data_IF_065345091171
#
_entry.id   IF_065345091171
#
_cell.length_a   1.000
_cell.length_b   1.000
_cell.length_c   1.000
_cell.angle_alpha   90.00
_cell.angle_beta   90.00
_cell.angle_gamma   90.00
#
_symmetry.space_group_name_H-M   'P 1'
#
loop_
_entity.id
_entity.type
_entity.pdbx_description
1 polymer ?
#
# COMPACT_ATOMS: atom_id res chain seq x y z
N UNK A 1 -33.25 33.63 -13.51
CA UNK A 1 -33.38 33.15 -14.90
C UNK A 1 -32.53 33.52 -15.84
N UNK A 2 -31.59 32.63 -15.84
CA UNK A 2 -30.49 32.57 -16.91
C UNK A 2 -30.52 30.89 -16.86
N UNK A 3 -31.10 30.30 -18.45
CA UNK A 3 -30.75 29.09 -18.72
C UNK A 3 -29.89 28.84 -19.85
N UNK A 4 -28.77 28.56 -19.06
CA UNK A 4 -27.77 27.81 -19.97
C UNK A 4 -27.80 26.40 -20.54
N UNK A 5 -27.93 26.45 -21.91
CA UNK A 5 -28.50 25.06 -22.65
C UNK A 5 -26.35 24.62 -22.82
N UNK A 6 -26.34 22.73 -22.56
CA UNK A 6 -25.03 22.16 -22.79
C UNK A 6 -24.78 21.92 -24.26
N UNK A 7 -23.88 22.67 -25.13
CA UNK A 7 -23.53 22.29 -26.34
C UNK A 7 -22.55 20.86 -26.46
N UNK A 8 -23.09 19.84 -27.44
CA UNK A 8 -23.21 18.51 -27.79
C UNK A 8 -21.67 18.60 -28.19
N UNK A 9 -20.60 18.34 -27.78
CA UNK A 9 -19.35 18.45 -28.44
C UNK A 9 -19.30 16.83 -29.34
N UNK A 10 -19.56 16.92 -30.88
CA UNK A 10 -18.71 15.54 -31.05
C UNK A 10 -17.87 15.57 -31.33
N UNK A 11 -16.76 14.58 -30.88
CA UNK A 11 -15.61 14.50 -31.65
C UNK A 11 -15.32 13.73 -32.72
N UNK A 12 -14.86 14.19 -33.93
CA UNK A 12 -14.93 12.82 -35.01
C UNK A 12 -13.42 12.68 -35.14
N UNK A 13 -13.03 11.49 -34.84
CA UNK A 13 -12.07 10.41 -34.78
C UNK A 13 -11.61 10.26 -36.25
N UNK A 14 -10.47 10.64 -36.62
CA UNK A 14 -9.64 10.34 -38.05
C UNK A 14 -8.70 9.40 -37.80
N UNK A 15 -8.71 7.91 -38.34
CA UNK A 15 -7.69 7.21 -37.84
C UNK A 15 -6.66 7.34 -39.47
N UNK A 16 -5.37 8.04 -39.09
CA UNK A 16 -4.70 7.59 -40.39
C UNK A 16 -3.27 7.24 -40.19
N UNK A 17 -2.82 5.90 -40.14
CA UNK A 17 -1.82 4.87 -40.34
C UNK A 17 -0.29 5.57 -40.95
N UNK A 18 0.36 4.89 -39.48
CA UNK A 18 2.08 4.96 -40.35
C UNK A 18 2.17 3.62 -38.52
N UNK A 19 2.32 2.88 -38.74
CA UNK A 19 3.63 1.80 -39.10
C UNK A 19 4.79 2.09 -38.33
N UNK A 20 5.16 1.50 -37.88
CA UNK A 20 6.43 0.54 -37.63
C UNK A 20 6.77 0.46 -36.22
N UNK A 21 7.16 -1.13 -36.00
CA UNK A 21 8.47 -1.70 -34.97
C UNK A 21 8.23 -1.42 -33.51
N UNK A 22 8.06 -2.26 -32.77
CA UNK A 22 8.92 -2.94 -32.06
C UNK A 22 8.08 -4.21 -30.98
N UNK A 23 8.83 -5.12 -31.59
CA UNK A 23 8.17 -7.08 -31.15
C UNK A 23 9.02 -7.13 -30.14
N UNK A 24 8.75 -7.82 -29.01
CA UNK A 24 9.10 -8.55 -27.58
C UNK A 24 9.16 -7.56 -26.43
N UNK A 25 8.26 -7.28 -25.60
CA UNK A 25 8.29 -8.17 -24.09
C UNK A 25 6.72 -8.28 -23.99
N UNK A 26 5.90 -9.47 -24.18
CA UNK A 26 4.93 -9.50 -22.64
C UNK A 26 5.45 -10.91 -22.11
N UNK A 27 6.04 -10.61 -20.82
CA UNK A 27 5.52 -11.31 -19.29
C UNK A 27 5.04 -10.35 -18.30
N UNK A 28 4.49 -10.34 -17.13
CA UNK A 28 3.89 -10.01 -15.93
C UNK A 28 4.37 -8.50 -16.08
N UNK A 29 2.94 -8.26 -15.95
CA UNK A 29 2.00 -7.23 -14.74
C UNK A 29 0.89 -7.99 -14.74
N UNK A 30 0.33 -8.48 -13.93
CA UNK A 30 -1.83 -8.07 -13.72
C UNK A 30 -1.17 -7.62 -12.28
N UNK A 31 -2.15 -6.70 -12.30
CA UNK A 31 -2.65 -6.14 -11.12
C UNK A 31 -2.41 -4.68 -10.18
N UNK A 32 -2.93 -3.79 -11.11
CA UNK A 32 -3.06 -2.50 -10.52
C UNK A 32 -4.40 -1.80 -11.54
N UNK A 33 -4.81 -1.70 -11.01
CA UNK A 33 -6.02 -0.49 -10.95
C UNK A 33 -6.21 0.33 -9.76
N UNK A 34 -5.23 1.46 -9.93
CA UNK A 34 -5.68 2.74 -9.01
C UNK A 34 -6.51 3.66 -9.62
N UNK A 35 -7.23 4.30 -8.93
CA UNK A 35 -7.90 5.27 -9.63
C UNK A 35 -7.04 6.41 -9.71
N UNK A 36 -6.81 7.49 -10.73
CA UNK A 36 -6.65 9.00 -11.23
C UNK A 36 -7.36 9.56 -10.01
N UNK A 37 -6.99 10.02 -8.97
CA UNK A 37 -7.29 11.70 -8.66
C UNK A 37 -6.44 12.87 -9.31
N UNK A 38 -6.81 13.30 -10.10
CA UNK A 38 -6.20 14.99 -10.77
C UNK A 38 -5.99 15.54 -9.33
N UNK A 39 -5.35 15.89 -8.33
CA UNK A 39 -5.14 17.24 -8.14
C UNK A 39 -4.17 17.26 -6.72
N UNK A 40 -3.35 17.35 -6.37
CA UNK A 40 -2.43 16.93 -5.45
C UNK A 40 -0.56 17.24 -5.60
N UNK A 41 -0.44 18.49 -5.36
CA UNK A 41 0.96 18.97 -5.58
C UNK A 41 1.72 18.44 -4.25
N UNK A 42 2.22 17.61 -4.63
CA UNK A 42 3.84 17.21 -3.33
C UNK A 42 4.94 17.90 -3.80
N UNK A 43 5.70 18.58 -2.97
CA UNK A 43 6.80 18.99 -2.89
C UNK A 43 7.59 17.82 -2.33
N UNK A 44 8.63 17.22 -3.18
CA UNK A 44 9.18 16.87 -2.84
C UNK A 44 11.18 17.15 -2.47
N UNK A 45 11.56 17.60 -1.26
CA UNK A 45 12.89 18.19 -1.03
C UNK A 45 14.05 17.60 -2.00
N UNK A 46 15.12 19.03 -1.94
CA UNK A 46 16.40 18.85 -2.73
C UNK A 46 17.16 17.91 -2.72
N UNK A 47 17.25 17.24 -1.82
CA UNK A 47 18.82 16.48 -1.49
C UNK A 47 19.03 15.08 -2.20
N UNK A 48 18.02 14.86 -3.52
CA UNK A 48 18.38 13.46 -3.84
C UNK A 48 18.95 13.75 -4.93
N UNK A 49 19.51 14.69 -5.86
CA UNK A 49 20.20 14.57 -6.80
C UNK A 49 21.57 15.02 -7.22
N UNK A 50 22.59 14.63 -6.20
CA UNK A 50 23.58 14.57 -6.15
C UNK A 50 24.39 13.52 -6.18
N UNK A 51 23.66 12.34 -6.29
CA UNK A 51 24.50 10.73 -5.93
C UNK A 51 24.20 10.13 -7.56
N UNK A 52 23.99 10.23 -8.94
CA UNK A 52 24.23 9.95 -9.95
C UNK A 52 24.75 10.30 -10.91
N UNK A 53 25.84 10.74 -10.81
CA UNK A 53 27.21 11.23 -11.47
C UNK A 53 28.61 9.97 -11.35
N UNK A 54 28.78 9.84 -10.76
CA UNK A 54 30.02 9.02 -11.01
C UNK A 54 30.09 7.65 -10.94
N UNK A 55 30.28 7.15 -12.71
CA UNK A 55 30.75 6.07 -13.26
C UNK A 55 30.76 6.34 -14.61
N UNK A 56 31.50 7.11 -15.58
CA UNK A 56 31.63 6.86 -17.17
C UNK A 56 33.05 7.88 -17.15
N UNK A 57 34.24 6.87 -17.47
CA UNK A 57 35.01 7.70 -18.10
C UNK A 57 34.78 7.54 -19.24
N UNK A 58 35.49 8.14 -20.40
CA UNK A 58 36.64 7.57 -21.03
C UNK A 58 37.95 8.62 -21.30
N UNK A 59 38.81 8.02 -21.09
CA UNK A 59 39.91 9.49 -21.84
C UNK A 59 39.81 10.19 -22.66
N UNK A 60 40.51 11.47 -22.67
CA UNK A 60 41.26 11.61 -24.10
C UNK A 60 42.11 12.77 -23.21
N UNK A 61 43.37 13.16 -24.09
CA UNK A 61 45.02 13.37 -23.65
C UNK A 61 44.69 15.27 -23.78
N UNK A 62 45.24 15.70 -22.91
CA UNK A 62 46.23 16.99 -22.92
C UNK A 62 45.59 18.42 -23.45
N UNK A 63 45.15 18.94 -22.43
CA UNK A 63 45.78 20.11 -22.68
C UNK A 63 45.40 21.31 -21.80
N UNK A 64 46.41 21.65 -20.69
CA UNK A 64 46.46 23.04 -19.77
C UNK A 64 46.26 24.41 -19.96
N UNK A 65 44.79 25.30 -19.68
CA UNK A 65 44.86 26.64 -20.23
C UNK A 65 43.94 27.14 -18.29
N UNK A 66 44.94 27.50 -17.73
CA UNK A 66 44.58 28.75 -16.96
C UNK A 66 43.54 29.53 -17.57
N UNK A 67 42.19 30.23 -17.31
CA UNK A 67 41.70 31.39 -17.62
C UNK A 67 40.86 32.07 -16.75
N UNK A 68 41.90 33.03 -16.03
CA UNK A 68 40.91 33.68 -15.68
C UNK A 68 40.37 34.91 -16.46
N UNK A 69 39.18 35.27 -16.58
CA UNK A 69 38.22 36.02 -17.08
C UNK A 69 37.39 37.02 -16.79
N UNK A 70 37.39 38.06 -15.91
CA UNK A 70 38.07 38.95 -16.83
C UNK A 70 36.58 39.91 -16.99
N UNK A 71 36.76 41.31 -16.02
CA UNK A 71 35.77 42.02 -16.39
C UNK A 71 35.88 42.61 -17.60
N UNK A 72 34.68 42.42 -18.58
CA UNK A 72 34.79 43.59 -19.43
C UNK A 72 33.23 43.26 -20.43
N UNK A 73 31.82 43.35 -19.59
CA UNK A 73 31.03 44.17 -20.70
C UNK A 73 30.38 45.53 -20.35
N UNK A 74 31.97 46.48 -20.26
CA UNK A 74 31.84 47.59 -20.79
C UNK A 74 30.99 47.87 -22.17
N UNK A 75 29.56 48.59 -21.69
CA UNK A 75 28.60 49.15 -22.88
C UNK A 75 29.48 50.85 -23.29
N UNK A 76 30.91 50.20 -23.78
CA UNK A 76 31.09 51.35 -24.70
C UNK A 76 30.26 52.54 -26.10
N UNK A 77 29.11 52.70 -25.97
CA UNK A 77 28.92 53.59 -26.42
C UNK A 77 28.56 54.89 -25.47
N UNK A 78 29.55 55.30 -25.16
CA UNK A 78 29.58 56.39 -24.41
C UNK A 78 30.01 57.52 -25.93
N UNK A 79 28.98 57.57 -26.70
CA UNK A 79 28.69 58.84 -27.73
C UNK A 79 27.95 60.16 -27.20
N UNK A 80 27.03 59.64 -25.79
CA UNK A 80 26.50 60.80 -25.53
C UNK A 80 26.56 60.35 -24.02
N UNK A 81 27.68 60.32 -22.79
CA UNK A 81 27.48 60.02 -21.52
C UNK A 81 26.59 59.85 -20.67
N UNK A 82 25.49 59.03 -21.28
CA UNK A 82 24.76 58.21 -20.67
C UNK A 82 24.08 56.92 -20.44
N UNK A 83 23.85 56.75 -19.17
CA UNK A 83 23.48 55.01 -18.62
C UNK A 83 22.09 54.78 -19.36
N UNK A 84 22.27 53.50 -19.56
CA UNK A 84 21.40 52.90 -20.38
C UNK A 84 20.55 51.97 -19.72
N UNK A 85 20.79 51.47 -19.12
CA UNK A 85 20.25 50.46 -18.38
C UNK A 85 19.42 50.76 -17.01
N UNK A 86 17.63 50.23 -17.50
CA UNK A 86 16.63 50.67 -16.50
C UNK A 86 16.52 50.08 -15.33
N UNK A 87 17.67 49.22 -14.97
CA UNK A 87 17.03 48.43 -14.00
C UNK A 87 16.50 47.37 -14.57
N UNK A 88 15.99 45.79 -13.85
CA UNK A 88 15.49 44.82 -13.82
C UNK A 88 16.45 43.56 -14.83
N UNK A 89 15.47 42.74 -15.03
CA UNK A 89 16.02 41.51 -16.30
C UNK A 89 14.88 40.84 -16.44
N UNK A 90 15.45 40.98 -17.54
CA UNK A 90 14.54 40.04 -18.67
C UNK A 90 14.43 38.60 -19.27
N UNK A 91 14.69 37.46 -18.36
CA UNK A 91 15.01 35.97 -18.38
C UNK A 91 13.72 35.15 -19.43
N UNK A 92 12.52 35.80 -18.77
CA UNK A 92 11.46 34.85 -19.92
C UNK A 92 10.21 36.03 -20.68
N UNK A 93 10.60 37.05 -20.42
CA UNK A 93 9.68 38.24 -21.46
C UNK A 93 10.19 38.88 -21.45
N UNK A 94 9.42 40.07 -21.77
CA UNK A 94 9.89 41.45 -22.46
C UNK A 94 9.58 42.64 -20.97
N UNK A 95 10.50 43.79 -21.77
CA UNK A 95 10.61 44.89 -20.59
C UNK A 95 9.21 45.38 -19.89
N UNK A 96 8.81 45.27 -18.71
CA UNK A 96 7.58 46.21 -18.54
C UNK A 96 7.05 47.62 -19.82
N UNK A 97 6.49 47.41 -20.37
CA UNK A 97 5.94 48.75 -20.85
C UNK A 97 5.95 49.85 -20.30
N UNK A 98 6.19 50.32 -19.37
CA UNK A 98 6.48 51.72 -18.75
C UNK A 98 7.45 51.95 -19.13
N UNK A 99 8.39 51.09 -18.82
CA UNK A 99 10.20 51.77 -18.74
C UNK A 99 10.66 51.79 -20.34
N UNK A 100 9.51 51.76 -21.69
CA UNK A 100 10.39 51.88 -22.77
C UNK A 100 11.54 51.37 -23.15
N UNK A 101 11.97 49.95 -22.88
CA UNK A 101 12.69 49.37 -22.52
C UNK A 101 13.42 48.43 -23.20
N UNK A 102 14.23 47.70 -24.18
CA UNK A 102 14.31 46.46 -24.86
C UNK A 102 14.82 45.58 -24.21
N UNK A 103 14.65 44.17 -24.25
CA UNK A 103 15.13 43.52 -23.84
C UNK A 103 16.89 42.77 -24.24
N UNK A 104 18.52 43.15 -23.68
CA UNK A 104 19.23 42.46 -24.97
C UNK A 104 19.87 42.33 -23.39
N UNK A 105 20.56 41.14 -23.45
CA UNK A 105 21.38 40.45 -22.78
C UNK A 105 20.66 39.91 -21.27
N UNK A 106 19.47 39.63 -21.08
CA UNK A 106 18.73 39.22 -20.56
C UNK A 106 18.89 40.30 -19.21
N UNK A 107 19.01 41.77 -19.29
CA UNK A 107 18.50 42.68 -18.87
C UNK A 107 17.92 43.92 -20.15
N UNK A 108 17.28 45.42 -19.28
CA UNK A 108 16.40 46.23 -20.08
C UNK A 108 17.42 47.66 -20.30
N UNK A 109 17.45 47.51 -21.36
CA UNK A 109 18.38 48.89 -21.84
C UNK A 109 17.09 49.79 -22.80
N UNK A 110 18.16 50.79 -22.81
CA UNK A 110 17.22 51.64 -23.70
C UNK A 110 17.77 51.78 -25.09
N UNK A 111 17.10 51.51 -26.19
CA UNK A 111 17.32 51.74 -27.21
C UNK A 111 17.62 52.49 -28.17
N UNK A 112 18.24 52.88 -28.86
CA UNK A 112 18.72 54.01 -29.94
C UNK A 112 20.15 55.01 -28.97
N UNK A 113 19.28 56.72 -28.92
CA UNK A 113 19.85 57.75 -28.60
C UNK A 113 19.47 57.90 -27.26
N UNK A 114 18.44 56.88 -26.60
CA UNK A 114 17.43 57.16 -25.60
C UNK A 114 18.64 57.16 -23.98
N UNK A 115 18.06 57.44 -22.66
CA UNK A 115 19.22 57.12 -21.95
C UNK A 115 18.17 56.53 -20.81
N UNK A 116 18.61 56.30 -19.97
CA UNK A 116 17.81 56.00 -18.83
C UNK A 116 17.56 56.82 -17.90
N UNK A 117 16.95 57.67 -17.56
CA UNK A 117 16.94 58.43 -15.97
C UNK A 117 15.49 57.77 -15.18
N UNK A 118 15.84 57.69 -13.74
CA UNK A 118 14.63 57.07 -13.01
C UNK A 118 14.07 55.50 -13.77
N UNK A 119 15.03 55.04 -14.60
CA UNK A 119 14.49 53.40 -15.01
C UNK A 119 13.53 53.52 -16.13
N UNK A 120 13.54 54.82 -16.97
CA UNK A 120 12.86 55.40 -17.76
C UNK A 120 13.33 55.18 -18.89
N UNK A 121 13.24 54.75 -20.87
CA UNK A 121 14.06 55.56 -21.66
C UNK A 121 13.51 56.80 -21.65
N UNK A 122 14.32 57.98 -21.92
CA UNK A 122 14.23 59.32 -22.31
C UNK A 122 14.75 59.95 -23.46
N UNK A 123 13.88 60.28 -24.38
CA UNK A 123 14.97 60.89 -25.81
C UNK A 123 15.44 62.17 -25.33
N UNK A 124 16.96 62.50 -25.96
CA UNK A 124 17.56 63.51 -25.52
C UNK A 124 17.27 64.18 -26.32
N UNK A 125 15.75 64.86 -26.68
CA UNK A 125 15.79 66.32 -27.29
C UNK A 125 16.38 67.07 -26.22
N UNK A 126 16.71 68.11 -26.70
CA UNK A 126 17.33 69.47 -26.29
C UNK A 126 16.45 70.29 -25.43
N UNK A 127 15.81 69.59 -23.95
CA UNK A 127 15.65 70.56 -23.11
C UNK A 127 16.91 70.43 -21.74
N UNK A 128 17.95 70.94 -22.16
CA UNK A 128 18.86 71.61 -20.94
C UNK A 128 17.69 72.99 -21.73
N UNK A 129 17.00 73.86 -22.06
CA UNK A 129 17.19 75.19 -21.84
C UNK A 129 17.54 75.49 -20.64
N UNK A 130 18.90 76.11 -21.06
CA UNK A 130 19.67 77.03 -20.24
C UNK A 130 18.99 78.94 -20.14
N UNK A 131 17.52 78.77 -19.43
CA UNK A 131 17.33 80.22 -19.39
C UNK A 131 18.55 80.90 -18.26
N UNK A 132 19.53 81.28 -18.66
CA UNK A 132 20.18 82.35 -18.02
C UNK A 132 20.79 82.57 -18.47
N UNK A 133 20.35 84.16 -19.52
CA UNK A 133 21.95 85.11 -20.25
C UNK A 133 21.47 86.00 -20.91
N UNK A 134 20.41 87.18 -20.18
CA UNK A 134 20.49 88.18 -21.06
C UNK A 134 19.88 89.35 -19.94
N UNK A 135 19.99 89.90 -18.98
CA UNK A 135 20.73 91.49 -19.06
C UNK A 135 21.40 91.30 -17.96
N UNK A 136 22.58 91.31 -17.43
CA UNK A 136 23.14 92.44 -17.01
C UNK A 136 24.67 92.83 -16.86
N UNK A 137 25.22 93.48 -17.82
CA UNK A 137 26.73 93.57 -18.07
C UNK A 137 26.81 95.21 -18.48
N UNK A 138 25.81 95.98 -17.39
CA UNK A 138 25.85 97.24 -17.30
C UNK A 138 25.69 98.04 -16.22
N UNK A 139 25.42 96.86 -14.91
CA UNK A 139 25.76 97.30 -13.16
C UNK A 139 27.53 97.16 -12.75
N UNK A 140 28.40 96.75 -13.70
CA UNK A 140 29.70 96.49 -13.80
C UNK A 140 30.59 97.75 -13.96
N UNK A 141 29.87 98.58 -14.58
CA UNK A 141 30.86 99.68 -14.29
C UNK A 141 30.73 100.82 -13.83
N UNK A 142 28.89 100.42 -12.74
CA UNK A 142 29.01 101.37 -11.57
C UNK A 142 30.24 101.35 -10.47
N UNK A 143 30.36 99.93 -9.98
CA UNK A 143 31.11 99.29 -9.06
C UNK A 143 32.83 99.74 -8.72
N UNK A 144 32.98 100.03 -10.54
CA UNK A 144 34.29 100.43 -10.51
C UNK A 144 35.03 101.86 -10.46
N UNK A 145 34.15 102.82 -10.69
CA UNK A 145 34.27 104.37 -9.83
C UNK A 145 33.72 104.47 -8.42
N UNK A 146 33.43 103.53 -7.62
CA UNK A 146 33.72 103.34 -6.24
C UNK A 146 34.91 103.00 -5.73
N UNK A 147 35.61 102.78 -6.13
CA UNK A 147 36.75 101.91 -5.65
C UNK A 147 38.42 102.87 -5.46
N UNK A 148 37.92 103.69 -5.98
CA UNK A 148 39.24 104.72 -5.46
C UNK A 148 39.17 105.54 -4.05
N UNK A 149 38.37 105.25 -3.20
CA UNK A 149 38.25 105.60 -1.91
C UNK A 149 39.05 105.01 -0.27
N UNK A 150 38.79 103.41 -0.92
CA UNK A 150 39.49 102.48 0.29
C UNK A 150 40.91 102.16 -0.27
N UNK A 151 42.30 103.02 -0.54
CA UNK A 151 42.81 102.18 -0.95
C UNK A 151 44.13 102.43 0.57
N UNK A 152 43.56 102.57 1.98
CA UNK A 152 44.26 102.60 3.27
C UNK A 152 43.82 101.55 4.26
N UNK A 153 43.17 100.28 3.50
CA UNK A 153 42.93 99.17 4.62
C UNK A 153 43.29 97.97 3.70
N UNK A 154 43.76 97.92 2.45
CA UNK A 154 44.67 97.01 1.72
C UNK A 154 45.63 96.42 2.70
N UNK A 155 46.25 96.67 3.08
CA UNK A 155 47.70 96.17 4.26
C UNK A 155 47.41 95.50 5.70
N UNK A 156 46.02 95.85 6.21
CA UNK A 156 45.42 95.54 7.72
C UNK A 156 45.15 94.04 6.91
N UNK A 157 43.96 94.17 5.48
CA UNK A 157 43.29 92.85 5.60
C UNK A 157 44.22 92.03 4.74
N UNK A 158 45.48 92.27 4.30
CA UNK A 158 45.91 90.89 3.72
C UNK A 158 46.83 90.47 5.27
N UNK A 159 47.08 91.23 6.03
CA UNK A 159 47.59 90.93 7.33
C UNK A 159 46.61 89.98 8.20
N UNK A 160 45.34 90.17 7.91
CA UNK A 160 44.50 88.95 8.42
C UNK A 160 44.28 88.12 7.83
N UNK A 161 44.10 88.12 6.38
CA UNK A 161 44.26 86.74 5.49
C UNK A 161 45.03 85.70 5.87
N UNK A 162 46.50 86.52 5.95
CA UNK A 162 47.65 85.70 6.62
C UNK A 162 47.40 85.12 7.87
N UNK A 163 46.99 85.72 8.65
CA UNK A 163 46.52 85.33 10.36
C UNK A 163 45.48 84.58 9.96
N UNK A 164 44.39 84.46 9.25
CA UNK A 164 43.48 83.09 9.50
C UNK A 164 43.84 82.14 8.18
N UNK A 165 44.48 82.29 7.32
CA UNK A 165 45.73 80.97 6.66
C UNK A 165 46.23 80.36 7.36
N UNK A 166 47.12 80.69 8.40
CA UNK A 166 47.45 80.21 9.37
C UNK A 166 46.67 79.56 10.40
N UNK A 167 45.29 80.18 11.29
CA UNK A 167 44.52 79.55 12.19
C UNK A 167 43.63 78.48 11.44
N UNK A 168 43.86 78.21 9.66
CA UNK A 168 43.09 77.27 9.30
C UNK A 168 44.17 76.24 9.13
N UNK A 169 45.44 76.20 8.99
CA UNK A 169 46.43 74.94 8.83
C UNK A 169 46.65 74.71 9.98
N UNK A 170 46.77 75.43 11.45
CA UNK A 170 46.43 74.81 13.00
C UNK A 170 45.04 73.91 13.12
N UNK A 171 44.01 74.62 12.62
CA UNK A 171 42.97 74.19 13.22
C UNK A 171 42.61 72.56 12.12
N UNK A 172 43.89 72.06 10.96
CA UNK A 172 43.65 71.35 10.20
C UNK A 172 44.42 70.59 10.45
N UNK A 173 44.99 70.10 11.26
CA UNK A 173 46.30 69.21 11.58
C UNK A 173 46.46 69.09 13.09
N UNK A 174 45.55 68.91 13.71
CA UNK A 174 44.74 68.75 15.18
C UNK A 174 43.90 67.85 14.59
N UNK A 175 42.91 68.65 13.64
CA UNK A 175 41.55 67.47 12.94
C UNK A 175 41.82 66.22 11.85
N UNK A 176 43.20 66.11 11.63
CA UNK A 176 44.03 65.25 10.52
C UNK A 176 44.00 64.21 11.88
N UNK A 177 44.56 64.39 13.13
CA UNK A 177 45.62 63.49 13.98
C UNK A 177 44.15 63.53 14.42
N UNK A 178 43.05 63.78 14.73
CA UNK A 178 42.20 63.54 15.00
C UNK A 178 40.88 62.44 14.26
N UNK A 179 40.90 62.58 13.66
CA UNK A 179 40.22 61.54 12.25
C UNK A 179 41.24 60.31 12.05
N UNK A 180 42.91 60.61 12.62
CA UNK A 180 43.65 59.39 12.12
C UNK A 180 43.43 58.94 13.71
N UNK A 181 43.64 59.20 14.85
CA UNK A 181 43.18 58.13 16.18
C UNK A 181 41.78 57.76 15.76
N UNK A 182 40.75 58.34 15.56
CA UNK A 182 39.58 58.07 15.41
C UNK A 182 39.02 56.79 14.37
N UNK A 183 40.23 56.77 13.27
CA UNK A 183 40.00 55.67 12.27
C UNK A 183 40.73 54.07 12.88
N UNK A 184 41.44 54.52 13.57
CA UNK A 184 42.90 53.58 14.26
C UNK A 184 41.94 52.64 15.21
N UNK A 185 40.89 53.46 16.05
CA UNK A 185 40.24 53.21 17.15
C UNK A 185 39.00 52.24 16.06
N UNK A 186 38.59 52.71 15.09
CA UNK A 186 37.29 51.69 14.28
C UNK A 186 37.66 50.85 13.94
N UNK A 187 39.00 50.95 13.26
CA UNK A 187 40.06 49.43 12.72
C UNK A 187 39.71 48.24 13.91
N UNK A 188 40.33 48.76 15.23
CA UNK A 188 40.51 48.11 16.39
C UNK A 188 39.31 47.13 17.05
N UNK A 189 37.99 48.23 16.77
CA UNK A 189 36.60 47.34 16.86
C UNK A 189 36.01 47.02 16.15
N UNK A 190 36.18 47.22 14.82
CA UNK A 190 36.20 46.35 13.67
C UNK A 190 37.26 44.77 13.67
N UNK A 191 38.13 44.97 13.97
CA UNK A 191 38.44 43.80 14.39
C UNK A 191 38.34 42.55 15.37
N UNK A 192 37.86 43.71 16.53
CA UNK A 192 37.33 42.87 18.09
C UNK A 192 35.87 42.58 16.98
N UNK A 193 35.06 42.78 16.71
CA UNK A 193 33.41 42.50 16.18
C UNK A 193 33.91 41.49 15.57
N UNK A 194 35.05 41.10 14.28
CA UNK A 194 34.76 39.88 13.43
C UNK A 194 34.92 39.09 14.43
N UNK A 195 36.32 39.29 15.72
CA UNK A 195 36.94 38.00 16.08
C UNK A 195 35.49 37.43 16.94
N UNK A 196 34.41 37.98 17.75
CA UNK A 196 33.66 37.39 18.39
C UNK A 196 32.05 37.25 16.77
N UNK A 197 32.45 37.63 15.78
CA UNK A 197 31.48 37.01 15.18
C UNK A 197 31.98 35.31 14.82
N UNK A 198 32.81 35.62 14.71
CA UNK A 198 33.73 34.61 14.34
C UNK A 198 33.97 33.34 15.31
N UNK A 199 33.65 33.37 16.91
CA UNK A 199 33.57 32.96 17.96
C UNK A 199 32.32 32.08 17.88
N UNK A 200 31.30 32.95 18.06
CA UNK A 200 29.66 32.63 17.30
C UNK A 200 29.71 32.26 16.45
N UNK A 201 30.36 31.56 15.65
CA UNK A 201 29.93 30.86 14.43
C UNK A 201 30.84 29.96 14.68
N UNK A 202 31.56 29.50 15.75
CA UNK A 202 32.29 28.10 15.67
C UNK A 202 31.14 27.45 16.99
N UNK A 203 30.79 28.80 17.87
CA UNK A 203 30.15 27.72 18.94
C UNK A 203 28.42 27.25 18.38
N UNK A 204 27.99 27.60 17.46
CA UNK A 204 27.18 27.27 16.65
C UNK A 204 27.45 26.15 16.05
N UNK A 205 28.09 25.63 15.63
CA UNK A 205 28.33 24.66 14.58
C UNK A 205 28.91 23.77 15.75
N UNK A 206 29.33 24.06 16.67
CA UNK A 206 29.93 22.61 17.94
C UNK A 206 28.19 22.49 19.02
N UNK A 207 27.44 23.36 18.73
CA UNK A 207 26.16 23.09 18.82
C UNK A 207 25.17 22.65 18.21
N UNK A 208 25.34 22.49 16.81
CA UNK A 208 24.39 21.76 15.82
C UNK A 208 25.06 20.28 15.85
N UNK A 209 25.94 20.20 16.32
CA UNK A 209 27.28 18.88 16.15
C UNK A 209 26.57 17.80 17.06
N UNK A 210 26.40 18.69 18.71
CA UNK A 210 26.18 18.11 19.18
C UNK A 210 23.94 17.74 19.81
N UNK A 211 23.88 18.65 18.94
CA UNK A 211 22.87 17.97 18.24
C UNK A 211 22.46 17.12 17.50
N UNK A 212 23.15 16.91 16.73
CA UNK A 212 23.16 15.71 15.27
C UNK A 212 23.17 14.48 15.71
N UNK A 213 24.50 14.58 16.82
CA UNK A 213 25.12 13.46 17.76
C UNK A 213 23.85 12.89 18.78
N UNK A 214 22.96 13.84 19.37
CA UNK A 214 21.96 13.47 20.40
C UNK A 214 20.52 12.48 19.70
N UNK A 215 20.51 13.00 18.38
CA UNK A 215 19.64 12.55 17.17
C UNK A 215 20.00 11.21 16.47
N UNK A 216 21.30 11.02 16.54
CA UNK A 216 22.04 9.54 16.23
C UNK A 216 21.33 8.67 17.40
N UNK A 217 21.92 9.03 18.77
CA UNK A 217 21.38 8.35 19.87
C UNK A 217 20.19 8.22 20.21
N UNK A 218 19.22 8.87 20.01
CA UNK A 218 17.50 8.71 19.75
C UNK A 218 17.52 7.53 19.07
N UNK A 219 18.05 7.60 17.54
CA UNK A 219 17.53 6.87 16.78
C UNK A 219 17.59 5.53 16.54
N UNK A 220 18.76 5.64 17.26
CA UNK A 220 19.32 3.94 17.69
C UNK A 220 19.06 3.31 18.86
N UNK A 221 18.29 4.21 19.89
CA UNK A 221 16.94 3.52 20.88
C UNK A 221 15.77 3.38 20.44
N UNK A 222 15.42 4.18 19.32
CA UNK A 222 14.36 3.25 18.64
C UNK A 222 14.33 2.15 17.67
N UNK A 223 15.56 2.23 17.32
CA UNK A 223 16.02 0.83 16.60
C UNK A 223 16.02 -0.14 17.55
N UNK A 224 16.86 -0.32 18.57
CA UNK A 224 16.68 -1.04 19.95
C UNK A 224 15.05 -1.73 20.16
N UNK A 225 14.43 -0.71 20.38
CA UNK A 225 12.74 -0.68 20.72
C UNK A 225 12.08 -1.67 19.82
N UNK A 226 12.34 -1.36 18.58
CA UNK A 226 12.32 -1.69 17.52
C UNK A 226 12.63 -3.59 17.66
N UNK A 227 13.28 -3.80 17.58
CA UNK A 227 14.42 -5.28 17.37
C UNK A 227 13.63 -5.60 18.93
N UNK A 228 13.90 -5.36 19.84
CA UNK A 228 13.07 -5.95 21.02
C UNK A 228 11.31 -5.78 21.15
N UNK A 229 10.53 -5.13 20.40
CA UNK A 229 9.11 -5.52 19.98
C UNK A 229 8.95 -6.90 19.23
N UNK A 230 10.16 -6.99 17.75
CA UNK A 230 10.00 -7.81 16.67
C UNK A 230 10.82 -9.20 17.71
N UNK A 231 11.63 -9.16 18.49
CA UNK A 231 11.77 -10.27 19.33
C UNK A 231 10.73 -10.65 19.90
N UNK A 232 9.98 -10.04 20.56
CA UNK A 232 8.49 -10.56 21.53
C UNK A 232 7.35 -10.93 20.53
N UNK A 233 7.61 -10.32 19.32
CA UNK A 233 6.50 -10.74 19.06
C UNK A 233 7.04 -12.00 17.82
N UNK A 234 7.97 -12.21 17.73
CA UNK A 234 8.45 -13.98 17.55
C UNK A 234 8.31 -14.62 18.16
N UNK A 235 8.70 -14.64 19.53
CA UNK A 235 8.47 -15.38 20.37
C UNK A 235 7.11 -15.46 20.88
N UNK A 236 6.04 -14.82 21.04
CA UNK A 236 4.70 -15.19 21.13
C UNK A 236 4.12 -15.85 19.61
N UNK A 237 4.34 -15.78 18.66
CA UNK A 237 4.18 -16.48 17.57
C UNK A 237 4.55 -18.08 17.41
N UNK A 238 6.01 -18.22 18.66
CA UNK A 238 6.74 -19.27 18.62
C UNK A 238 5.82 -20.38 19.74
N UNK A 239 5.61 -19.87 20.67
CA UNK A 239 4.68 -19.99 21.37
C UNK A 239 3.03 -20.17 20.76
N UNK A 240 2.34 -19.55 19.92
CA UNK A 240 1.49 -19.70 19.28
C UNK A 240 1.49 -21.44 18.42
N UNK A 241 2.33 -21.52 17.77
CA UNK A 241 2.74 -22.73 17.13
C UNK A 241 2.56 -23.75 18.00
N UNK A 242 3.29 -23.69 18.96
CA UNK A 242 3.95 -24.86 19.66
C UNK A 242 2.18 -25.29 20.38
N UNK A 243 1.55 -24.61 20.31
CA UNK A 243 0.51 -24.84 21.38
C UNK A 243 -0.55 -25.12 20.15
N UNK A 244 -0.75 -24.30 19.20
CA UNK A 244 -1.07 -25.75 17.79
C UNK A 244 -1.13 -27.01 17.89
N UNK A 245 0.64 -27.12 17.41
CA UNK A 245 1.18 -28.80 17.20
C UNK A 245 0.36 -29.41 18.27
N UNK A 246 0.52 -28.70 19.71
CA UNK A 246 -0.02 -29.56 20.92
C UNK A 246 -1.70 -29.87 20.69
N UNK A 247 -2.21 -28.51 20.39
CA UNK A 247 -3.57 -28.74 19.75
C UNK A 247 -4.50 -30.12 18.97
N UNK A 248 -3.38 -30.03 17.87
CA UNK A 248 -3.40 -31.25 16.87
C UNK A 248 -2.93 -32.50 16.81
N UNK A 249 -2.01 -32.79 18.33
CA UNK A 249 -1.60 -34.07 18.26
C UNK A 249 -2.92 -34.64 19.42
N UNK A 250 -3.37 -33.59 20.08
CA UNK A 250 -4.54 -34.19 20.90
C UNK A 250 -5.45 -34.73 20.38
N UNK A 251 -5.96 -33.96 19.20
CA UNK A 251 -6.87 -34.33 18.08
C UNK A 251 -6.99 -35.67 17.22
N UNK A 252 -5.63 -35.75 17.07
CA UNK A 252 -5.00 -36.98 16.59
C UNK A 252 -5.74 -37.90 17.20
N UNK A 253 -4.76 -38.06 18.72
CA UNK A 253 -5.72 -38.97 19.30
C UNK A 253 -7.15 -39.24 19.87
N UNK A 254 -7.95 -38.02 19.97
CA UNK A 254 -9.47 -37.88 20.07
C UNK A 254 -9.79 -39.05 19.01
N UNK A 255 -9.45 -38.71 17.53
CA UNK A 255 -9.76 -39.14 16.43
C UNK A 255 -9.43 -40.24 16.23
N UNK A 256 -8.50 -41.35 16.40
CA UNK A 256 -8.05 -42.38 17.13
C UNK A 256 -8.38 -43.45 18.18
N UNK A 257 -8.84 -42.54 19.09
CA UNK A 257 -9.86 -43.03 20.21
C UNK A 257 -11.21 -43.61 19.79
N UNK A 258 -12.00 -42.70 18.85
CA UNK A 258 -13.32 -42.98 18.11
C UNK A 258 -12.88 -43.82 17.10
N UNK A 259 -12.42 -44.08 16.25
CA UNK A 259 -11.81 -44.99 15.31
C UNK A 259 -11.80 -45.95 15.80
N UNK A 260 -11.30 -46.28 17.11
CA UNK A 260 -11.34 -47.48 18.13
C UNK A 260 -12.03 -47.70 18.67
N UNK A 261 -13.45 -47.22 19.28
CA UNK A 261 -14.50 -47.36 19.60
C UNK A 261 -15.38 -47.96 18.64
N UNK A 262 -15.24 -47.24 17.04
CA UNK A 262 -15.99 -47.26 16.04
C UNK A 262 -15.53 -48.94 15.92
N UNK A 263 -14.26 -49.87 16.06
CA UNK A 263 -13.76 -50.93 15.45
C UNK A 263 -15.09 -51.97 16.64
N UNK A 264 -14.46 -51.51 17.62
CA UNK A 264 -14.96 -52.33 19.06
C UNK A 264 -16.41 -52.53 18.75
N UNK A 265 -17.11 -51.33 18.30
CA UNK A 265 -18.96 -51.32 17.92
C UNK A 265 -19.34 -52.52 16.83
N UNK A 266 -18.27 -52.32 16.03
CA UNK A 266 -18.47 -53.47 14.79
C UNK A 266 -17.94 -54.72 14.87
N UNK A 267 -17.36 -55.05 15.79
CA UNK A 267 -16.79 -56.31 16.59
C UNK A 267 -18.39 -57.06 17.59
N UNK A 268 -18.60 -56.10 18.28
CA UNK A 268 -20.21 -56.26 19.11
C UNK A 268 -20.88 -56.73 18.40
N UNK A 269 -21.16 -56.26 17.02
CA UNK A 269 -22.66 -55.84 16.03
C UNK A 269 -21.87 -57.54 15.80
N UNK A 270 -20.89 -57.41 15.09
CA UNK A 270 -20.97 -58.58 14.24
C UNK A 270 -20.59 -60.12 14.98
N UNK A 271 -20.72 -59.67 16.30
CA UNK A 271 -21.12 -61.37 17.50
C UNK A 271 -22.06 -61.32 17.70
N UNK A 272 -22.76 -60.28 17.85
CA UNK A 272 -24.41 -60.19 18.28
C UNK A 272 -25.00 -61.05 16.51
N UNK A 273 -24.69 -60.54 15.71
CA UNK A 273 -24.85 -61.01 14.10
C UNK A 273 -24.62 -62.66 14.23
N UNK A 274 -23.42 -63.12 14.69
CA UNK A 274 -23.18 -64.53 14.67
C UNK A 274 -24.31 -65.16 15.69
N UNK A 275 -24.56 -64.94 16.88
CA UNK A 275 -25.24 -65.40 17.67
C UNK A 275 -26.35 -65.64 17.13
N UNK A 276 -27.26 -64.17 16.46
CA UNK A 276 -28.36 -64.59 15.89
C UNK A 276 -28.54 -65.73 14.89
N UNK A 277 -27.49 -65.99 14.08
CA UNK A 277 -27.69 -66.46 13.05
C UNK A 277 -27.36 -68.13 13.68
N UNK A 278 -26.73 -68.32 14.68
CA UNK A 278 -26.69 -69.40 15.39
C UNK A 278 -27.57 -70.11 15.77
N UNK A 279 -28.55 -69.23 16.75
CA UNK A 279 -30.08 -69.24 16.99
C UNK A 279 -31.17 -69.54 15.49
N UNK A 280 -30.71 -68.82 14.73
CA UNK A 280 -31.75 -69.16 13.26
C UNK A 280 -31.20 -70.65 12.98
N UNK A 281 -30.26 -70.86 12.72
CA UNK A 281 -29.58 -72.21 12.38
C UNK A 281 -30.18 -73.38 13.25
N UNK A 282 -30.36 -73.39 14.43
CA UNK A 282 -30.62 -74.18 15.28
C UNK A 282 -31.94 -74.61 15.44
N UNK A 283 -33.10 -73.50 15.58
CA UNK A 283 -34.56 -73.19 14.97
C UNK A 283 -34.86 -73.82 13.32
N UNK A 284 -33.90 -73.26 12.70
CA UNK A 284 -34.24 -74.44 11.32
C UNK A 284 -34.15 -75.82 11.22
N UNK A 285 -33.02 -76.69 12.33
CA UNK A 285 -32.80 -77.77 12.61
C UNK A 285 -33.97 -78.37 13.35
N UNK A 286 -34.64 -77.46 14.32
CA UNK A 286 -35.49 -78.50 15.05
C UNK A 286 -36.70 -78.73 14.38
N UNK A 287 -36.93 -77.38 13.02
CA UNK A 287 -37.91 -77.35 12.38
C UNK A 287 -38.08 -78.58 11.26
N UNK A 288 -36.76 -78.78 11.08
CA UNK A 288 -36.46 -80.16 9.64
C UNK A 288 -36.60 -81.32 10.92
N UNK A 289 -36.05 -81.53 11.96
CA UNK A 289 -36.48 -82.78 12.50
C UNK A 289 -38.20 -82.79 12.64
N UNK A 290 -38.41 -81.62 12.89
CA UNK A 290 -40.60 -81.85 12.97
C UNK A 290 -40.72 -82.60 11.86
N UNK A 291 -40.23 -81.50 10.65
CA UNK A 291 -41.07 -81.83 9.65
C UNK A 291 -40.67 -83.39 9.14
N UNK A 292 -39.21 -83.82 9.04
CA UNK A 292 -39.11 -85.18 8.48
C UNK A 292 -39.83 -86.20 9.59
N UNK A 293 -40.13 -86.00 10.99
CA UNK A 293 -40.89 -86.38 11.90
C UNK A 293 -42.47 -86.91 11.15
N UNK A 294 -43.16 -85.36 10.73
CA UNK A 294 -44.62 -85.20 10.43
C UNK A 294 -44.48 -86.43 8.73
N UNK A 295 -43.47 -86.03 8.06
CA UNK A 295 -43.18 -86.98 6.75
C UNK A 295 -43.13 -88.37 6.82
N UNK A 296 -42.67 -88.55 8.14
CA UNK A 296 -42.57 -90.11 8.38
C UNK A 296 -43.74 -90.77 8.57
N UNK A 297 -44.65 -89.73 9.76
CA UNK A 297 -46.14 -89.65 9.60
C UNK A 297 -46.78 -89.87 9.08
N UNK A 298 -47.18 -89.28 8.18
CA UNK A 298 -47.45 -88.96 6.77
C UNK A 298 -47.21 -90.15 5.49
N UNK A 299 -45.80 -90.29 5.66
CA UNK A 299 -46.24 -91.58 5.18
C UNK A 299 -46.01 -92.64 5.04
N UNK A 300 -46.50 -93.17 6.69
CA UNK A 300 -47.16 -94.42 6.99
C UNK A 300 -48.49 -94.33 6.69
N UNK A 301 -49.07 -92.88 7.32
CA UNK A 301 -50.76 -92.85 6.30
C UNK A 301 -50.75 -93.32 5.13
N UNK A 302 -49.77 -92.92 4.42
CA UNK A 302 -50.12 -92.84 2.75
C UNK A 302 -49.58 -94.19 2.35
N UNK A 303 -48.78 -95.35 3.34
CA UNK A 303 -48.76 -96.57 3.23
C UNK A 303 -49.92 -97.27 3.45
N UNK A 304 -50.73 -96.96 4.29
CA UNK A 304 -51.88 -97.34 4.97
C UNK A 304 -52.72 -97.03 4.03
N UNK A 305 -52.74 -96.04 3.29
CA UNK A 305 -53.97 -95.77 2.35
C UNK A 305 -53.55 -96.19 0.89
N UNK A 306 -52.71 -96.88 0.33
CA UNK A 306 -52.11 -97.53 -0.47
C UNK A 306 -52.54 -98.90 -0.22
N UNK A 307 -52.04 -99.75 0.36
CA UNK A 307 -52.36 -100.23 0.93
C UNK A 307 -54.02 -100.73 0.95
N UNK A 308 -55.06 -100.21 1.89
CA UNK A 308 -56.07 -99.76 1.81
C UNK A 308 -57.18 -100.03 0.17
N UNK A 309 -56.24 -98.83 -0.16
CA UNK A 309 -56.71 -98.51 -1.83
C UNK A 309 -56.14 -99.72 -3.06
N UNK A 310 -55.09 -100.18 -2.63
CA UNK A 310 -54.35 -101.89 -3.42
C UNK A 310 -55.55 -102.58 -3.57
N UNK A 311 -56.42 -103.46 -2.17
CA UNK A 311 -57.38 -104.09 -1.47
C UNK A 311 -58.41 -103.11 -1.94
N UNK A 312 -58.83 -102.56 -2.05
CA UNK A 312 -60.02 -101.68 -2.93
C UNK A 312 -60.08 -101.54 -4.36
N UNK A 313 -58.88 -101.57 -5.03
CA UNK A 313 -58.79 -101.74 -6.33
C UNK A 313 -58.76 -103.32 -6.74
N UNK A 314 -58.00 -104.39 -5.98
CA UNK A 314 -57.99 -105.43 -5.99
C UNK A 314 -59.52 -106.65 -5.94
N UNK A 315 -60.36 -105.76 -5.49
CA UNK A 315 -62.33 -105.62 -4.94
C UNK A 315 -63.08 -104.92 -6.15
N UNK A 316 -62.11 -104.01 -6.78
CA UNK A 316 -63.11 -103.13 -7.62
C UNK A 316 -62.58 -104.12 -9.20
N UNK A 317 -61.21 -104.38 -9.18
CA UNK A 317 -60.54 -105.19 -10.21
C UNK A 317 -61.30 -106.73 -10.86
N UNK A 318 -61.63 -107.21 -9.19
CA UNK A 318 -62.44 -108.56 -9.32
C UNK A 318 -63.33 -108.35 -9.44
N UNK A 319 -64.46 -107.28 -9.18
CA UNK A 319 -65.97 -106.87 -9.87
C UNK A 319 -65.59 -106.08 -11.07
N UNK A 320 -64.93 -105.45 -11.50
CA UNK A 320 -64.88 -105.40 -12.93
C UNK A 320 -64.61 -106.22 -14.13
N UNK A 321 -63.50 -107.49 -13.62
CA UNK A 321 -63.33 -108.38 -14.45
C UNK A 321 -64.67 -108.88 -14.79
N UNK A 322 -65.37 -109.37 -13.57
CA UNK A 322 -66.40 -109.68 -13.77
C UNK A 322 -67.37 -109.22 -14.69
N UNK A 323 -67.33 -107.93 -14.88
CA UNK A 323 -68.33 -107.17 -15.51
C UNK A 323 -67.93 -106.74 -16.97
N UNK A 324 -66.69 -106.84 -16.78
CA UNK A 324 -65.45 -106.64 -18.29
C UNK A 324 -65.76 -108.39 -18.81
N UNK A 325 -65.44 -109.43 -18.33
CA UNK A 325 -66.23 -110.52 -19.13
C UNK A 325 -67.66 -110.87 -19.72
N UNK A 326 -68.49 -109.59 -19.46
CA UNK A 326 -69.63 -109.43 -19.75
C UNK A 326 -69.82 -108.19 -20.73
N UNK A 327 -68.77 -107.25 -20.94
CA UNK A 327 -69.32 -106.45 -21.87
C UNK A 327 -68.08 -106.26 -22.96
N UNK A 328 -66.92 -106.72 -23.15
CA UNK A 328 -65.66 -107.26 -24.27
C UNK A 328 -66.56 -108.22 -24.80
N UNK A 329 -67.77 -108.93 -25.02
CA UNK A 329 -68.51 -109.83 -25.63
C UNK A 329 -69.24 -108.47 -26.41
N UNK A 330 -69.61 -107.59 -25.95
CA UNK A 330 -70.62 -106.37 -26.57
C UNK A 330 -70.33 -104.74 -27.47
N UNK A 331 -69.05 -104.87 -27.31
CA UNK A 331 -68.36 -103.43 -27.99
C UNK A 331 -66.76 -103.42 -28.60
N UNK A 332 -67.01 -104.76 -29.36
CA UNK A 332 -66.41 -104.57 -30.64
C UNK A 332 -66.89 -103.67 -31.99
N UNK A 333 -67.30 -102.79 -31.50
CA UNK A 333 -67.69 -101.34 -32.61
C UNK A 333 -66.93 -99.99 -32.22
N UNK A 334 -66.48 -99.35 -33.01
CA UNK A 334 -66.30 -97.91 -33.05
C UNK A 334 -65.77 -97.17 -31.72
N UNK A 335 -64.60 -96.87 -31.74
CA UNK A 335 -64.12 -95.35 -32.11
C UNK A 335 -62.68 -95.30 -33.31
N UNK A 336 -62.57 -94.93 -33.94
CA UNK A 336 -61.26 -94.36 -35.26
C UNK A 336 -60.60 -93.24 -33.96
N UNK A 337 -59.12 -93.67 -33.94
CA UNK A 337 -58.03 -92.64 -33.65
C UNK A 337 -58.14 -91.65 -35.02
N UNK A 338 -58.10 -90.39 -34.47
CA UNK A 338 -56.71 -89.50 -35.45
C UNK A 338 -56.43 -88.20 -35.30
N UNK A 339 -57.04 -87.49 -33.84
CA UNK A 339 -56.76 -86.02 -33.58
C UNK A 339 -55.34 -85.84 -32.63
N UNK A 340 -54.87 -87.02 -32.42
CA UNK A 340 -54.02 -87.08 -30.92
C UNK A 340 -52.59 -86.84 -31.07
N UNK A 341 -52.28 -87.08 -32.67
CA UNK A 341 -50.78 -87.04 -33.47
C UNK A 341 -50.63 -85.68 -34.10
N UNK A 342 -51.44 -85.24 -34.31
CA UNK A 342 -51.28 -83.85 -35.33
C UNK A 342 -50.88 -82.65 -34.20
N UNK A 343 -51.33 -82.92 -32.75
CA UNK A 343 -50.81 -81.97 -31.38
C UNK A 343 -49.50 -81.93 -30.90
N UNK A 344 -48.96 -82.85 -31.09
CA UNK A 344 -47.76 -83.34 -30.66
C UNK A 344 -46.90 -82.60 -31.13
N UNK A 345 -46.95 -82.83 -32.32
CA UNK A 345 -45.99 -82.66 -33.53
C UNK A 345 -45.94 -81.03 -33.80
N UNK A 346 -46.70 -79.97 -33.78
CA UNK A 346 -46.78 -78.83 -33.56
C UNK A 346 -46.10 -78.06 -32.48
N UNK A 347 -46.41 -78.93 -31.18
CA UNK A 347 -45.54 -78.30 -30.06
C UNK A 347 -43.92 -78.63 -30.18
N UNK A 348 -43.57 -79.84 -31.20
CA UNK A 348 -42.26 -79.93 -31.32
C UNK A 348 -41.62 -79.23 -32.33
N UNK A 349 -42.37 -78.68 -33.22
CA UNK A 349 -41.63 -77.71 -34.63
C UNK A 349 -41.27 -76.20 -33.71
N UNK A 350 -41.57 -75.72 -33.10
CA UNK A 350 -41.77 -74.67 -31.75
C UNK A 350 -40.76 -74.29 -30.84
N UNK A 351 -40.80 -75.60 -30.47
CA UNK A 351 -39.42 -76.02 -29.29
C UNK A 351 -38.08 -76.08 -29.68
N UNK A 352 -37.50 -76.36 -31.49
CA UNK A 352 -36.32 -76.44 -32.52
C UNK A 352 -36.53 -75.31 -32.92
N UNK A 353 -37.23 -74.41 -33.00
CA UNK A 353 -36.86 -72.84 -33.32
C UNK A 353 -36.13 -72.21 -32.18
N UNK A 354 -36.23 -72.07 -31.01
CA UNK A 354 -36.20 -71.86 -30.18
C UNK A 354 -34.67 -71.84 -29.34
N UNK A 355 -34.04 -73.26 -30.01
CA UNK A 355 -33.00 -73.98 -29.25
C UNK A 355 -31.81 -73.75 -30.37
N UNK A 356 -32.11 -72.96 -31.54
CA UNK A 356 -30.93 -72.88 -32.28
C UNK A 356 -30.04 -71.44 -31.62
N UNK A 357 -28.33 -72.07 -31.43
CA UNK A 357 -27.44 -71.44 -30.72
C UNK A 357 -27.63 -70.02 -31.65
N UNK A 358 -27.97 -69.97 -32.23
CA UNK A 358 -27.92 -68.42 -33.25
C UNK A 358 -28.85 -67.36 -32.53
N UNK A 359 -29.90 -67.83 -32.34
CA UNK A 359 -30.61 -66.56 -31.54
C UNK A 359 -30.18 -66.86 -30.27
N UNK A 360 -30.14 -67.90 -29.44
CA UNK A 360 -29.37 -67.63 -28.31
C UNK A 360 -28.29 -66.34 -28.23
N UNK A 361 -27.26 -66.48 -28.90
CA UNK A 361 -26.57 -65.68 -28.97
C UNK A 361 -26.63 -64.34 -29.57
N UNK A 362 -27.77 -64.12 -30.25
CA UNK A 362 -28.39 -62.69 -30.68
C UNK A 362 -29.04 -61.92 -29.47
N UNK A 363 -29.82 -62.77 -28.52
CA UNK A 363 -29.98 -61.97 -27.28
C UNK A 363 -29.21 -61.94 -26.70
N UNK A 364 -28.18 -63.31 -25.95
CA UNK A 364 -27.28 -62.66 -25.13
C UNK A 364 -26.26 -61.34 -25.59
N UNK A 365 -26.01 -60.77 -27.29
CA UNK A 365 -25.43 -59.61 -27.73
C UNK A 365 -25.98 -58.37 -27.11
N UNK A 366 -27.60 -58.76 -27.62
CA UNK A 366 -28.56 -57.61 -27.06
C UNK A 366 -28.68 -57.09 -25.85
N UNK A 367 -28.52 -57.76 -24.79
CA UNK A 367 -28.82 -58.03 -23.72
C UNK A 367 -27.42 -57.20 -23.25
N UNK A 368 -26.06 -57.95 -23.92
CA UNK A 368 -24.74 -56.99 -23.45
C UNK A 368 -24.68 -55.25 -24.02
N UNK A 369 -25.52 -55.15 -25.08
CA UNK A 369 -25.29 -54.02 -25.90
C UNK A 369 -25.96 -53.02 -24.93
N UNK A 370 -27.51 -53.74 -24.32
CA UNK A 370 -28.24 -53.07 -23.35
C UNK A 370 -27.38 -52.27 -21.90
N UNK A 371 -26.93 -53.61 -21.17
CA UNK A 371 -26.31 -53.18 -19.99
C UNK A 371 -24.96 -51.89 -20.14
N UNK A 372 -23.96 -52.30 -21.61
CA UNK A 372 -23.38 -51.26 -21.57
C UNK A 372 -23.95 -49.77 -21.78
N UNK A 373 -25.13 -49.68 -22.54
CA UNK A 373 -25.73 -48.01 -22.85
C UNK A 373 -26.58 -48.08 -21.32
N UNK A 374 -26.88 -48.89 -20.47
CA UNK A 374 -27.05 -47.91 -19.29
C UNK A 374 -25.87 -47.38 -18.31
N UNK A 375 -24.58 -48.10 -18.60
CA UNK A 375 -23.52 -47.90 -17.93
C UNK A 375 -23.04 -46.67 -18.37
N UNK A 376 -23.18 -46.83 -19.70
CA UNK A 376 -22.27 -45.45 -20.07
C UNK A 376 -23.31 -43.98 -19.74
N UNK A 377 -24.44 -43.98 -19.82
CA UNK A 377 -26.02 -43.01 -19.27
C UNK A 377 -25.66 -42.60 -18.05
N UNK A 378 -25.17 -43.95 -16.70
CA UNK A 378 -24.76 -43.91 -15.23
C UNK A 378 -23.68 -43.03 -15.23
N UNK A 379 -22.78 -43.27 -15.99
CA UNK A 379 -21.80 -42.68 -16.11
C UNK A 379 -21.62 -41.26 -16.58
N UNK A 380 -22.28 -40.68 -17.42
CA UNK A 380 -22.46 -39.47 -17.92
C UNK A 380 -23.55 -38.74 -16.89
N UNK A 381 -24.13 -39.37 -15.92
CA UNK A 381 -25.11 -38.72 -15.57
C UNK A 381 -24.64 -38.57 -13.91
N UNK A 382 -23.56 -39.40 -13.29
CA UNK A 382 -22.47 -39.25 -12.43
C UNK A 382 -21.32 -37.95 -12.59
N UNK A 383 -20.83 -38.18 -14.12
CA UNK A 383 -19.99 -36.66 -14.38
C UNK A 383 -20.77 -35.16 -14.07
N UNK A 384 -22.12 -35.31 -14.51
CA UNK A 384 -22.96 -34.06 -14.33
C UNK A 384 -23.06 -33.69 -13.06
N UNK A 385 -23.55 -34.47 -12.13
CA UNK A 385 -23.37 -34.52 -10.55
C UNK A 385 -22.21 -34.02 -10.68
N UNK A 386 -21.11 -34.42 -10.59
CA UNK A 386 -19.45 -33.96 -10.25
C UNK A 386 -19.66 -32.15 -10.51
N UNK A 387 -19.74 -32.14 -11.65
CA UNK A 387 -19.38 -31.03 -12.24
C UNK A 387 -20.49 -29.64 -11.48
N UNK A 388 -21.42 -30.36 -11.40
CA UNK A 388 -22.55 -29.83 -10.48
C UNK A 388 -22.09 -29.13 -9.60
N UNK A 389 -21.55 -30.40 -8.52
CA UNK A 389 -21.34 -30.03 -7.13
C UNK A 389 -20.18 -28.94 -6.94
N UNK A 390 -18.95 -29.33 -8.23
CA UNK A 390 -17.78 -28.51 -8.06
C UNK A 390 -18.34 -26.84 -8.52
N UNK A 391 -19.14 -26.94 -9.42
CA UNK A 391 -19.80 -25.34 -9.72
C UNK A 391 -20.11 -24.94 -7.98
N UNK A 392 -20.78 -25.74 -7.45
CA UNK A 392 -21.28 -24.90 -6.48
C UNK A 392 -20.78 -24.53 -5.10
N UNK A 393 -19.53 -25.57 -5.25
CA UNK A 393 -18.34 -25.28 -4.63
C UNK A 393 -17.59 -23.97 -4.09
N UNK A 394 -17.37 -23.75 -5.53
CA UNK A 394 -16.80 -22.75 -6.58
C UNK A 394 -17.95 -21.61 -6.12
N UNK A 395 -19.12 -21.55 -6.15
CA UNK A 395 -19.60 -20.19 -5.57
C UNK A 395 -19.61 -19.99 -4.41
N UNK A 396 -19.62 -21.01 -3.58
CA UNK A 396 -19.64 -20.99 -2.14
C UNK A 396 -18.25 -20.26 -1.59
N UNK A 397 -17.35 -20.22 -2.57
CA UNK A 397 -15.98 -20.19 -1.54
C UNK A 397 -15.90 -18.50 -2.59
N UNK A 398 -16.70 -18.35 -3.56
CA UNK A 398 -16.40 -16.80 -3.60
C UNK A 398 -17.46 -16.06 -2.97
N UNK A 399 -18.54 -16.78 -2.36
CA UNK A 399 -19.58 -15.91 -1.30
C UNK A 399 -18.67 -15.15 -0.24
N UNK A 400 -17.87 -16.04 0.32
CA UNK A 400 -17.12 -16.19 1.36
C UNK A 400 -16.14 -15.36 0.84
N UNK A 401 -15.63 -15.37 0.18
CA UNK A 401 -14.93 -13.94 -0.05
C UNK A 401 -14.86 -12.52 -0.22
N UNK A 402 -16.27 -12.56 -0.94
CA UNK A 402 -16.93 -11.14 -0.97
C UNK A 402 -17.74 -10.51 0.43
N UNK A 403 -17.83 -11.85 1.22
CA UNK A 403 -18.24 -11.72 2.33
C UNK A 403 -17.17 -10.81 3.65
N UNK A 404 -15.82 -11.46 3.31
CA UNK A 404 -14.61 -11.12 3.94
C UNK A 404 -14.15 -10.27 3.54
N UNK A 405 -13.86 -9.90 2.46
CA UNK A 405 -12.98 -8.37 2.12
C UNK A 405 -13.37 -7.15 2.74
N UNK A 406 -14.78 -6.99 2.30
CA UNK A 406 -15.48 -5.12 3.35
C UNK A 406 -15.17 -5.20 4.87
N UNK A 407 -14.88 -6.44 5.53
CA UNK A 407 -14.44 -6.52 6.98
C UNK A 407 -13.31 -6.45 6.95
N UNK A 408 -12.57 -7.42 6.25
CA UNK A 408 -10.96 -7.29 6.63
C UNK A 408 -10.80 -5.67 6.07
N UNK A 409 -10.84 -4.74 5.36
CA UNK A 409 -10.68 -3.41 4.71
C UNK A 409 -11.48 -2.38 5.95
N UNK A 410 -12.54 -2.73 6.35
CA UNK A 410 -12.71 -1.94 7.61
C UNK A 410 -11.91 -2.10 8.87
N UNK A 411 -11.50 -3.37 8.91
CA UNK A 411 -10.64 -3.56 10.05
C UNK A 411 -9.05 -3.04 9.83
N UNK A 412 -8.66 -2.85 8.68
CA UNK A 412 -7.77 -2.20 8.53
C UNK A 412 -7.58 -0.82 8.51
N UNK A 413 -8.81 -0.01 8.00
CA UNK A 413 -9.41 1.23 8.18
C UNK A 413 -9.15 1.40 9.41
N UNK A 414 -10.08 0.94 10.32
CA UNK A 414 -9.92 1.37 12.08
C UNK A 414 -8.62 1.48 12.49
N UNK A 415 -7.63 0.41 12.25
CA UNK A 415 -6.24 0.29 13.01
C UNK A 415 -5.66 1.91 12.30
N UNK A 416 -5.62 2.01 11.23
CA UNK A 416 -4.75 3.09 10.66
C UNK A 416 -5.74 4.76 11.19
N UNK A 417 -6.57 4.78 11.44
CA UNK A 417 -7.77 5.94 12.07
C UNK A 417 -6.84 5.83 13.64
N UNK A 418 -6.97 3.92 14.61
CA UNK A 418 -6.16 4.19 15.47
C UNK A 418 -4.85 4.74 15.61
N UNK A 419 -3.72 4.42 14.64
CA UNK A 419 -2.52 4.60 14.31
C UNK A 419 -2.54 6.13 14.27
N UNK A 420 -3.49 6.73 13.59
CA UNK A 420 -3.23 8.41 13.41
C UNK A 420 -3.52 9.24 14.67
N UNK A 421 -4.45 8.51 15.80
CA UNK A 421 -5.00 8.99 16.66
C UNK A 421 -3.74 8.74 18.11
N UNK A 422 -2.91 7.75 17.74
CA UNK A 422 -1.76 7.35 18.88
C UNK A 422 -0.98 8.70 18.52
N UNK A 423 -0.61 8.68 17.10
CA UNK A 423 0.65 9.65 16.82
C UNK A 423 0.09 10.83 17.01
N UNK A 424 -1.19 11.69 16.70
CA UNK A 424 -1.62 12.93 17.14
C UNK A 424 -1.36 13.34 18.88
N UNK A 425 -1.44 12.43 19.60
CA UNK A 425 -1.79 12.26 21.09
C UNK A 425 0.11 12.40 21.30
N UNK A 426 0.90 11.49 20.90
CA UNK A 426 2.13 11.53 20.63
C UNK A 426 2.57 13.40 21.01
N UNK A 427 2.26 13.65 19.79
CA UNK A 427 2.51 15.15 19.15
C UNK A 427 2.31 16.16 20.19
N UNK A 428 0.92 15.76 20.50
CA UNK A 428 0.20 16.78 21.81
C UNK A 428 0.80 17.00 22.97
N UNK A 429 1.41 15.57 23.41
CA UNK A 429 2.26 14.97 24.66
C UNK A 429 3.74 15.86 24.54
N UNK A 430 4.77 15.92 23.28
CA UNK A 430 5.45 16.61 22.82
C UNK A 430 5.43 18.26 23.10
N UNK A 431 4.48 17.95 22.68
CA UNK A 431 4.20 19.94 21.93
C UNK A 431 4.05 20.31 23.74
N UNK A 432 3.21 20.00 24.75
CA UNK A 432 3.59 20.51 26.37
C UNK A 432 4.23 20.25 26.91
N UNK A 433 5.42 19.06 26.47
CA UNK A 433 6.83 19.23 27.47
C UNK A 433 7.95 20.15 26.64
N UNK A 434 7.23 20.51 25.43
CA UNK A 434 8.14 21.86 24.97
C UNK A 434 7.54 23.35 25.56
N UNK A 435 6.66 23.68 25.73
CA UNK A 435 5.98 25.03 26.15
C UNK A 435 5.89 24.86 27.84
N UNK A 436 6.30 23.35 28.58
CA UNK A 436 6.69 23.59 30.13
C UNK A 436 8.04 24.12 30.06
N UNK A 437 8.93 23.66 29.38
CA UNK A 437 10.26 23.92 29.12
C UNK A 437 10.26 25.63 28.65
N UNK A 438 9.72 25.83 27.90
CA UNK A 438 9.97 27.27 27.60
C UNK A 438 9.16 27.87 28.77
N UNK A 439 8.12 27.63 29.19
CA UNK A 439 7.59 28.30 30.62
C UNK A 439 9.22 28.16 31.72
N UNK A 440 9.30 27.27 32.15
CA UNK A 440 10.61 27.25 32.95
C UNK A 440 11.67 28.08 32.56
N UNK A 441 12.10 28.24 31.53
CA UNK A 441 13.03 29.13 30.49
C UNK A 441 12.86 30.55 30.99
N UNK A 442 11.96 30.97 30.27
CA UNK A 442 11.16 32.33 30.60
C UNK A 442 10.57 32.51 31.73
N UNK A 443 10.46 31.78 32.59
CA UNK A 443 10.66 32.25 34.67
C UNK A 443 11.91 32.09 35.31
N UNK A 444 13.00 31.31 34.80
CA UNK A 444 14.47 31.96 35.15
C UNK A 444 14.63 33.08 34.78
N UNK A 445 14.31 33.62 33.11
CA UNK A 445 14.86 34.74 33.04
C UNK A 445 14.26 36.10 33.88
N UNK A 446 12.90 35.58 34.04
CA UNK A 446 12.15 36.56 34.68
C UNK A 446 12.53 36.76 36.30
N UNK A 447 13.27 35.87 36.74
CA UNK A 447 13.61 35.99 38.01
C UNK A 447 15.22 36.87 38.09
N UNK A 448 15.71 36.29 37.07
CA UNK A 448 17.03 37.00 36.97
C UNK A 448 17.06 38.49 37.03
N UNK A 449 15.92 39.37 36.20
CA UNK A 449 15.98 40.62 35.31
C UNK A 449 14.90 41.22 36.57
N UNK A 450 14.31 40.59 37.53
CA UNK A 450 14.31 40.97 38.78
C UNK A 450 14.97 41.31 39.89
N UNK A 451 15.77 40.89 39.65
CA UNK A 451 17.07 41.26 40.40
C UNK A 451 17.05 40.55 41.89
N UNK A 452 16.73 39.26 42.08
CA UNK A 452 16.42 38.76 43.36
C UNK A 452 17.89 38.75 43.89
N UNK A 453 17.92 39.56 44.93
CA UNK A 453 18.12 39.51 45.60
C UNK A 453 18.09 37.96 46.83
N UNK A 454 18.93 36.96 46.93
CA UNK A 454 18.73 35.33 47.90
C UNK A 454 17.92 35.71 48.89
N UNK A 455 16.92 36.25 48.95
CA UNK A 455 15.89 36.27 50.00
C UNK A 455 15.96 34.60 50.54
N UNK A 456 16.86 34.00 51.35
CA UNK A 456 16.85 32.94 52.04
C UNK A 456 15.51 33.07 53.39
N UNK A 457 14.85 32.94 53.02
CA UNK A 457 13.92 32.90 54.08
C UNK A 457 14.46 31.55 55.22
N UNK A 458 14.59 32.56 56.36
CA UNK A 458 15.64 31.93 57.21
C UNK A 458 14.85 31.17 58.36
N UNK A 459 13.58 31.62 58.43
CA UNK A 459 12.60 32.28 60.01
C UNK A 459 11.77 30.67 59.66
N UNK A 460 11.66 29.51 59.01
CA UNK A 460 10.76 28.61 59.57
C UNK A 460 11.09 26.82 59.95
N UNK A 461 12.40 26.90 60.68
CA UNK A 461 12.77 25.73 61.06
C UNK A 461 12.39 25.79 63.04
N UNK A 462 11.53 26.42 63.03
CA UNK A 462 11.05 26.82 64.35
C UNK A 462 10.11 25.89 65.26
N UNK A 463 10.63 24.32 65.12
CA UNK A 463 10.44 23.76 66.47
C UNK A 463 10.87 22.33 66.14
N UNK A 464 11.35 21.55 67.10
CA UNK A 464 11.26 20.50 67.66
C UNK A 464 11.23 18.80 67.13
N UNK A 465 12.50 18.50 66.63
CA UNK A 465 13.18 16.95 66.66
C UNK A 465 14.10 16.86 67.09
N UNK A 466 14.27 16.35 68.40
CA UNK A 466 15.19 15.62 68.98
C UNK A 466 15.09 13.99 68.62
N UNK A 467 16.16 13.74 66.83
CA UNK A 467 16.26 12.42 66.58
C UNK A 467 17.36 12.81 66.30
N UNK A 468 18.48 12.02 67.08
CA UNK A 468 20.27 11.80 66.75
C UNK A 468 20.57 10.81 65.17
N UNK A 469 21.27 11.52 64.27
CA UNK A 469 21.43 10.60 63.46
C UNK A 469 20.85 10.59 61.92
N UNK A 470 21.50 11.63 61.23
CA UNK A 470 21.38 11.04 60.04
C UNK A 470 22.08 12.84 59.30
N UNK A 471 23.31 12.09 58.77
CA UNK A 471 24.03 13.18 57.75
C UNK A 471 23.45 14.24 57.19
N UNK A 472 24.35 15.25 57.14
CA UNK A 472 24.16 16.80 56.60
C UNK A 472 24.16 17.01 55.04
N UNK A 473 23.74 16.02 54.30
CA UNK A 473 23.30 16.15 52.43
C UNK A 473 21.95 16.21 52.46
N UNK A 474 21.54 17.29 52.21
CA UNK A 474 20.21 17.29 51.95
C UNK A 474 19.16 18.99 52.21
N UNK A 475 19.37 20.17 51.89
CA UNK A 475 18.80 20.92 52.05
C UNK A 475 19.28 22.08 51.36
N UNK A 476 18.34 21.52 49.50
CA UNK A 476 18.82 22.57 48.82
C UNK A 476 16.65 22.53 48.50
#
# INVERSE_FOLDING_TARGET
>A
DYKRTPGVLRIRAMFSSRKACLVALVLSCAGAEETCSSDAQVDLPKEGQQLLQASIKPAFVEEAVEVSDGADASGKNQFLGCYKQTGGTCRLGWCDDWRKADCRDKRCVCAGTKCAVNGKCIEYSETSDGKSKKNNMDSLKKVLQEKSAKSSTAAAAKADAEAKAAQIQASGEEKMKAAVDARETASKHHADALARAQEAKQKAVTAQQAADEASASVADQIQKYHDQQDATLEAEAANKIHALEHATANLEKEAAAAEAADKQEAARLAESHHSAREAEHKAATSKLSVSEAQASADSAELQEAIEANAMAKAAAEAAAAAEEAATVKAQAAEVKSDDAAQLYELARENLATLSSPDVLAALEKQALATRLATDAAEAEAAATAKATLAAKAAADVAAVERAHSPRVSAAQSAVNVANERHIAAAHAKAAAVSQESIARQLWTKTFELAGGEHICYKDSCGRNRRDAGRGPDKCC
#
